data_IF_412370515610
#
_entry.id   IF_412370515610
#
_cell.length_a   1.000
_cell.length_b   1.000
_cell.length_c   1.000
_cell.angle_alpha   90.00
_cell.angle_beta   90.00
_cell.angle_gamma   90.00
#
_symmetry.space_group_name_H-M   'P 1'
#
loop_
_entity.id
_entity.type
_entity.pdbx_description
1 polymer ?
#
# COMPACT_ATOMS: atom_id res chain seq x y z
N UNK A 1 -12.09 3.63 -20.30
CA UNK A 1 -11.01 2.69 -20.99
C UNK A 1 -10.42 1.35 -20.38
N UNK A 2 -10.38 1.89 -18.79
CA UNK A 2 -9.55 0.75 -18.22
C UNK A 2 -10.27 -1.01 -18.73
N UNK A 3 -11.77 -0.65 -17.82
CA UNK A 3 -12.63 -1.74 -18.05
C UNK A 3 -12.99 -2.26 -18.87
N UNK A 4 -13.05 -1.26 -20.45
CA UNK A 4 -13.29 -2.03 -21.90
C UNK A 4 -11.71 -2.64 -22.00
N UNK A 5 -10.38 -2.56 -21.32
CA UNK A 5 -9.33 -2.98 -22.04
C UNK A 5 -9.57 -4.33 -21.40
N UNK A 6 -9.82 -4.31 -20.34
CA UNK A 6 -10.06 -5.66 -19.39
C UNK A 6 -11.20 -6.86 -20.38
N UNK A 7 -12.20 -6.17 -20.44
CA UNK A 7 -12.93 -6.78 -21.43
C UNK A 7 -12.51 -7.05 -23.18
N UNK A 8 -12.05 -6.59 -23.76
CA UNK A 8 -11.34 -6.64 -25.11
C UNK A 8 -10.09 -7.82 -24.94
N UNK A 9 -9.47 -7.92 -23.81
CA UNK A 9 -9.07 -8.86 -23.58
C UNK A 9 -8.53 -10.17 -23.05
N UNK A 10 -10.15 -10.55 -22.46
CA UNK A 10 -10.65 -11.70 -22.18
C UNK A 10 -10.91 -12.08 -23.35
N UNK A 11 -12.11 -11.51 -24.64
CA UNK A 11 -12.41 -12.03 -25.28
C UNK A 11 -11.00 -12.50 -26.57
N UNK A 12 -10.11 -11.35 -26.26
CA UNK A 12 -8.76 -12.14 -27.56
C UNK A 12 -8.16 -13.09 -26.76
N UNK A 13 -8.68 -13.40 -25.39
CA UNK A 13 -7.65 -14.69 -25.09
C UNK A 13 -6.12 -13.94 -24.89
N UNK A 14 -5.92 -12.93 -24.45
CA UNK A 14 -4.21 -12.55 -24.27
C UNK A 14 -4.23 -11.18 -23.30
N UNK A 15 -3.22 -11.25 -23.06
CA UNK A 15 -3.07 -10.20 -21.92
C UNK A 15 -3.28 -8.55 -21.95
N UNK A 16 -4.11 -7.99 -21.14
CA UNK A 16 -4.40 -6.83 -21.54
C UNK A 16 -3.55 -6.00 -22.33
N UNK A 17 -2.28 -6.11 -21.52
CA UNK A 17 -1.29 -4.69 -22.53
C UNK A 17 -0.89 -5.33 -24.04
N UNK A 18 -1.43 -6.18 -24.67
CA UNK A 18 -1.62 -6.46 -25.98
C UNK A 18 -2.51 -5.69 -26.78
N UNK A 19 -3.42 -6.01 -25.83
CA UNK A 19 -4.72 -4.96 -26.38
C UNK A 19 -4.36 -3.32 -26.19
N UNK A 20 -4.12 -2.55 -25.36
CA UNK A 20 -3.48 -1.38 -24.82
C UNK A 20 -2.41 -1.24 -24.00
N UNK A 21 -1.42 -0.53 -24.19
CA UNK A 21 -0.20 -0.54 -23.49
C UNK A 21 -0.89 0.11 -22.63
N UNK A 22 0.00 0.54 -21.25
CA UNK A 22 -0.23 1.42 -19.98
C UNK A 22 -0.27 2.71 -20.54
N UNK A 23 0.83 3.04 -21.34
CA UNK A 23 1.22 4.53 -21.51
C UNK A 23 -0.06 4.94 -22.49
N UNK A 24 -0.34 3.82 -23.72
CA UNK A 24 -1.51 4.45 -24.41
C UNK A 24 -2.75 4.54 -23.23
N UNK A 25 -3.09 3.78 -22.18
CA UNK A 25 -4.21 3.95 -21.46
C UNK A 25 -4.36 5.10 -20.74
N UNK A 26 -3.41 5.46 -20.04
CA UNK A 26 -3.37 6.57 -19.32
C UNK A 26 -3.24 7.98 -20.16
N UNK A 27 -2.67 7.72 -21.39
CA UNK A 27 -2.75 8.93 -22.44
C UNK A 27 -4.61 9.11 -23.30
N UNK A 28 -4.93 8.13 -22.80
CA UNK A 28 -6.34 8.21 -23.40
C UNK A 28 -7.63 8.74 -22.16
N UNK A 29 -6.56 8.33 -20.96
CA UNK A 29 -7.59 9.30 -19.83
C UNK A 29 -7.61 10.22 -19.50
N UNK A 30 -5.94 10.97 -19.68
CA UNK A 30 -5.66 12.21 -19.30
C UNK A 30 -6.08 12.97 -20.57
N UNK A 31 -5.75 12.65 -21.90
CA UNK A 31 -6.41 13.61 -23.06
C UNK A 31 -7.69 13.51 -23.44
N UNK A 32 -8.92 12.71 -23.02
CA UNK A 32 -9.87 12.00 -23.31
C UNK A 32 -10.39 12.19 -24.78
N UNK A 33 -9.93 11.90 -25.51
CA UNK A 33 -10.35 11.91 -27.20
C UNK A 33 -11.71 11.46 -27.54
N UNK A 34 -12.50 12.67 -28.62
CA UNK A 34 -13.54 12.79 -28.45
C UNK A 34 -14.12 12.09 -30.16
N UNK A 35 -13.01 11.69 -30.83
CA UNK A 35 -12.84 11.47 -31.99
C UNK A 35 -12.17 10.72 -32.80
N UNK A 36 -11.87 10.03 -33.85
CA UNK A 36 -10.80 9.25 -34.43
C UNK A 36 -9.87 9.56 -34.51
N UNK A 37 -9.79 11.41 -35.27
CA UNK A 37 -8.72 11.67 -35.06
C UNK A 37 -7.58 12.47 -33.92
N UNK A 38 -8.40 12.40 -32.74
CA UNK A 38 -7.51 12.35 -31.38
C UNK A 38 -7.05 11.43 -31.08
N UNK A 39 -8.11 10.16 -31.45
CA UNK A 39 -7.49 8.58 -30.83
C UNK A 39 -6.07 8.46 -31.96
N UNK A 40 -5.94 8.93 -33.17
CA UNK A 40 -4.57 9.15 -33.61
C UNK A 40 -3.66 9.86 -33.05
N UNK A 41 -3.97 10.79 -32.47
CA UNK A 41 -3.12 11.76 -31.86
C UNK A 41 -2.81 11.52 -30.88
N UNK A 42 -3.00 10.71 -29.57
CA UNK A 42 -2.92 9.96 -28.65
C UNK A 42 -2.22 8.96 -28.79
N UNK A 43 -1.69 8.27 -30.69
CA UNK A 43 -0.62 7.34 -30.69
C UNK A 43 -1.39 5.87 -30.51
N UNK A 44 -2.72 5.52 -31.28
CA UNK A 44 -3.39 4.82 -31.22
C UNK A 44 -3.28 4.01 -32.92
N UNK A 45 -2.47 3.27 -33.32
CA UNK A 45 -2.50 2.75 -34.67
C UNK A 45 -3.19 2.57 -35.33
N UNK A 46 -3.73 2.91 -36.64
CA UNK A 46 -4.21 2.50 -37.56
C UNK A 46 -5.33 1.46 -37.73
N UNK A 47 -4.62 -0.08 -37.43
CA UNK A 47 -5.45 -1.44 -37.60
C UNK A 47 -5.87 -1.50 -36.17
N UNK A 48 -5.20 -0.88 -34.90
CA UNK A 48 -6.22 -0.70 -33.88
C UNK A 48 -7.46 -0.01 -33.56
N UNK A 49 -7.21 1.40 -34.81
CA UNK A 49 -8.57 1.91 -34.65
C UNK A 49 -9.35 1.34 -35.27
N UNK A 50 -9.27 1.05 -36.18
CA UNK A 50 -10.41 -0.04 -36.76
C UNK A 50 -11.04 -1.07 -36.06
N UNK A 51 -9.99 -1.85 -34.77
CA UNK A 51 -10.64 -2.72 -34.05
C UNK A 51 -11.15 -2.17 -32.76
N UNK A 52 -11.00 -1.06 -32.23
CA UNK A 52 -11.23 -0.51 -30.67
C UNK A 52 -11.76 1.11 -30.65
N UNK A 53 -11.48 1.86 -31.80
CA UNK A 53 -11.75 2.85 -31.81
C UNK A 53 -13.01 3.62 -31.21
N UNK A 54 -14.23 3.07 -31.74
CA UNK A 54 -15.57 3.30 -31.38
C UNK A 54 -15.73 2.96 -29.93
N UNK A 55 -15.30 1.57 -29.59
CA UNK A 55 -15.52 1.41 -28.42
C UNK A 55 -15.05 1.96 -27.13
N UNK A 56 -14.01 2.86 -28.08
CA UNK A 56 -13.03 3.52 -26.69
C UNK A 56 -13.30 4.72 -26.91
N UNK A 57 -13.93 5.27 -27.45
CA UNK A 57 -14.72 6.45 -27.72
C UNK A 57 -15.92 6.85 -26.92
N UNK A 58 -16.87 5.69 -27.00
CA UNK A 58 -18.04 5.03 -26.03
C UNK A 58 -17.48 5.46 -24.61
N UNK A 59 -16.60 4.07 -24.31
CA UNK A 59 -15.35 3.98 -22.91
C UNK A 59 -15.63 5.40 -22.09
N UNK A 60 -15.06 6.07 -23.42
CA UNK A 60 -13.91 7.88 -22.52
C UNK A 60 -15.38 8.54 -22.57
N UNK A 61 -16.14 8.70 -23.31
CA UNK A 61 -17.38 9.14 -22.68
C UNK A 61 -18.22 8.84 -21.57
N UNK A 62 -18.47 7.77 -21.32
CA UNK A 62 -19.10 7.09 -20.50
C UNK A 62 -17.99 7.09 -19.21
N UNK A 63 -16.74 7.06 -19.23
CA UNK A 63 -15.82 7.60 -18.20
C UNK A 63 -15.61 9.10 -18.13
N UNK A 64 -16.44 9.94 -19.18
CA UNK A 64 -16.14 11.79 -18.22
C UNK A 64 -17.48 11.64 -17.82
N UNK A 65 -18.58 11.00 -18.08
CA UNK A 65 -20.33 11.27 -17.30
C UNK A 65 -20.09 10.07 -16.06
N UNK A 66 -19.45 9.58 -16.19
CA UNK A 66 -19.25 8.51 -14.37
C UNK A 66 -19.02 9.29 -13.46
N UNK A 67 -19.40 9.06 -12.63
CA UNK A 67 -18.81 9.63 -10.95
C UNK A 67 -17.68 9.25 -10.40
N UNK A 68 -16.85 9.58 -10.56
CA UNK A 68 -15.21 9.22 -9.99
C UNK A 68 -15.55 7.62 -8.92
N UNK A 69 -14.55 6.50 -8.92
CA UNK A 69 -14.87 5.50 -8.17
C UNK A 69 -14.22 6.42 -6.62
N UNK A 70 -14.64 5.83 -5.53
CA UNK A 70 -14.10 6.44 -4.84
C UNK A 70 -12.90 5.46 -4.01
N UNK A 71 -11.98 5.96 -3.74
CA UNK A 71 -10.62 5.70 -3.48
C UNK A 71 -10.74 5.12 -2.39
N UNK A 72 -10.60 3.74 -1.96
CA UNK A 72 -10.37 2.95 -0.54
C UNK A 72 -9.84 4.30 0.07
N UNK A 73 -10.10 4.79 1.37
CA UNK A 73 -9.49 5.24 2.10
C UNK A 73 -8.60 4.52 3.13
N UNK A 74 -7.51 4.57 2.47
CA UNK A 74 -6.63 4.61 3.65
C UNK A 74 -6.51 4.73 4.64
N UNK A 75 -6.46 4.07 6.23
CA UNK A 75 -6.58 3.66 7.65
C UNK A 75 -5.36 4.68 7.60
N UNK A 76 -6.35 6.26 8.40
CA UNK A 76 -4.60 7.03 8.80
C UNK A 76 -4.36 5.94 10.01
N UNK A 77 -2.59 5.50 10.31
CA UNK A 77 -2.78 5.41 11.20
C UNK A 77 -2.42 6.54 12.48
N UNK A 78 -3.51 6.36 13.44
CA UNK A 78 -3.08 6.65 14.84
C UNK A 78 -1.82 7.84 15.07
N UNK A 79 -1.54 9.07 15.56
CA UNK A 79 -0.06 9.26 15.68
C UNK A 79 0.47 8.92 17.18
N UNK A 80 -0.32 8.65 18.12
CA UNK A 80 -0.04 7.45 19.03
C UNK A 80 0.93 6.60 18.27
N UNK A 81 -0.09 5.64 17.84
CA UNK A 81 0.43 4.21 17.41
C UNK A 81 2.11 4.62 16.60
N UNK A 82 2.24 6.07 16.26
CA UNK A 82 3.10 6.00 15.17
C UNK A 82 4.62 6.74 16.14
N UNK A 83 4.15 7.25 17.52
CA UNK A 83 5.07 7.46 18.46
C UNK A 83 5.45 6.32 19.32
N UNK A 84 4.78 5.19 19.38
CA UNK A 84 5.42 4.17 19.95
C UNK A 84 6.24 3.13 19.62
N UNK A 85 5.65 3.42 18.18
CA UNK A 85 6.57 2.54 16.91
C UNK A 85 7.55 3.36 16.79
N UNK A 86 8.03 4.81 16.86
CA UNK A 86 9.24 4.92 16.90
C UNK A 86 10.22 5.05 18.40
N UNK A 87 10.04 5.05 19.20
CA UNK A 87 10.08 4.64 20.63
C UNK A 87 10.88 3.40 20.93
N UNK A 88 9.85 2.82 20.19
CA UNK A 88 10.26 0.57 20.21
C UNK A 88 11.56 1.21 19.06
N UNK A 89 11.44 1.64 17.89
CA UNK A 89 12.53 1.29 16.42
C UNK A 89 13.67 1.96 17.24
N UNK A 90 13.86 2.82 18.47
CA UNK A 90 15.08 3.32 18.55
C UNK A 90 15.46 2.81 19.84
N UNK A 91 14.89 2.07 20.52
CA UNK A 91 15.23 0.87 21.82
C UNK A 91 15.86 0.20 21.13
N UNK A 92 15.22 -0.75 19.99
CA UNK A 92 15.49 -1.39 19.64
C UNK A 92 17.02 -1.66 18.54
N UNK A 93 17.36 -0.49 18.20
CA UNK A 93 18.60 -0.31 17.33
C UNK A 93 19.39 0.16 18.65
N UNK A 94 19.32 0.84 19.51
CA UNK A 94 20.54 1.07 20.88
C UNK A 94 20.56 -0.56 21.17
N UNK A 95 19.73 -1.03 21.90
CA UNK A 95 19.68 -2.49 22.10
C UNK A 95 20.94 -3.33 21.54
N UNK A 96 20.53 -3.39 20.22
CA UNK A 96 21.45 -4.37 19.05
C UNK A 96 23.14 -3.65 19.21
N UNK A 97 23.09 -2.75 19.08
CA UNK A 97 24.49 -1.63 19.39
C UNK A 97 24.83 -2.55 20.48
N UNK A 98 24.53 -2.65 21.51
CA UNK A 98 24.42 -3.07 23.06
C UNK A 98 25.14 -4.55 23.02
N UNK A 99 24.28 -5.56 22.04
CA UNK A 99 24.56 -7.04 21.61
C UNK A 99 25.59 -7.19 20.89
N UNK A 100 26.29 -6.33 20.06
CA UNK A 100 26.83 -6.52 18.64
C UNK A 100 26.10 -6.87 17.20
N UNK A 101 24.87 -6.67 17.20
CA UNK A 101 24.09 -7.91 16.91
C UNK A 101 23.24 -6.78 15.48
N UNK A 102 22.66 -7.46 14.78
CA UNK A 102 21.63 -6.50 13.68
C UNK A 102 20.12 -6.29 14.56
N UNK A 103 19.77 -5.54 13.71
CA UNK A 103 18.37 -4.99 14.61
C UNK A 103 17.61 -5.83 14.45
N UNK A 104 17.18 -6.39 13.67
CA UNK A 104 16.36 -7.66 13.48
C UNK A 104 16.37 -8.52 14.68
N UNK A 105 17.59 -9.36 14.71
CA UNK A 105 17.87 -10.70 15.46
C UNK A 105 17.85 -9.81 17.14
N UNK A 106 17.42 -8.74 17.67
CA UNK A 106 17.04 -8.58 18.84
C UNK A 106 15.29 -8.78 18.63
N UNK A 107 14.32 -7.67 18.04
CA UNK A 107 13.16 -8.29 17.88
C UNK A 107 12.69 -7.80 16.36
N UNK A 108 12.12 -8.68 15.61
CA UNK A 108 11.03 -8.71 14.29
C UNK A 108 10.47 -7.19 14.09
N UNK A 109 10.37 -6.48 12.99
CA UNK A 109 9.80 -5.01 12.45
C UNK A 109 8.09 -5.31 13.05
N UNK A 110 7.79 -6.20 12.40
CA UNK A 110 5.98 -7.18 12.73
C UNK A 110 6.12 -7.14 14.49
N UNK A 111 6.85 -7.54 15.21
CA UNK A 111 6.51 -7.86 16.59
C UNK A 111 6.40 -6.36 16.90
N UNK A 112 7.42 -5.47 16.92
CA UNK A 112 7.35 -3.79 16.92
C UNK A 112 6.25 -3.41 16.32
N UNK A 113 5.71 -3.25 15.85
CA UNK A 113 4.10 -2.89 15.03
C UNK A 113 3.18 -3.09 15.79
N UNK A 114 2.82 -4.80 16.08
CA UNK A 114 2.08 -4.96 16.80
C UNK A 114 2.11 -4.43 18.51
N UNK A 115 3.29 -4.67 18.86
CA UNK A 115 3.59 -4.19 20.21
C UNK A 115 2.64 -2.21 20.44
N UNK A 116 3.04 -1.64 19.41
CA UNK A 116 2.65 -0.27 18.79
C UNK A 116 1.21 -0.08 18.76
N UNK A 117 0.74 -1.18 18.10
CA UNK A 117 -0.85 -1.27 18.25
C UNK A 117 -1.84 -1.42 18.98
N UNK A 118 -1.30 -2.35 19.78
CA UNK A 118 -1.93 -3.70 20.71
C UNK A 118 -1.30 -2.69 22.18
N UNK A 119 -0.83 -1.72 22.28
CA UNK A 119 -0.51 -0.95 23.71
C UNK A 119 -0.45 -1.63 24.78
N UNK A 120 0.17 -2.73 25.07
CA UNK A 120 0.31 -3.39 26.27
C UNK A 120 0.55 -3.14 27.32
N UNK A 121 0.25 -2.99 28.55
CA UNK A 121 0.41 -2.43 29.89
C UNK A 121 1.44 -3.76 30.94
N UNK A 122 1.16 -4.99 30.26
CA UNK A 122 1.10 -5.90 31.20
C UNK A 122 2.18 -6.72 30.48
N UNK A 123 3.01 -8.08 30.93
CA UNK A 123 3.81 -9.04 30.28
C UNK A 123 2.87 -10.00 29.60
N UNK A 124 1.98 -10.30 30.14
CA UNK A 124 0.63 -10.77 29.86
C UNK A 124 0.48 -10.54 28.42
N UNK A 125 -0.14 -8.92 27.85
CA UNK A 125 -0.18 -8.44 27.07
C UNK A 125 0.67 -9.00 25.47
N UNK A 126 2.07 -9.44 26.37
CA UNK A 126 3.31 -9.58 24.91
C UNK A 126 2.70 -11.04 24.36
N UNK A 127 2.15 -11.48 25.27
CA UNK A 127 1.76 -12.97 25.03
C UNK A 127 1.17 -13.47 23.77
N UNK A 128 0.28 -12.10 23.04
CA UNK A 128 -0.20 -12.32 22.08
C UNK A 128 0.46 -11.99 20.95
N UNK A 129 2.04 -11.00 21.29
CA UNK A 129 2.85 -11.00 19.79
C UNK A 129 3.88 -12.00 19.86
N UNK A 130 3.05 -12.88 18.13
CA UNK A 130 3.72 -13.85 17.66
C UNK A 130 5.01 -13.95 17.47
N UNK A 131 5.45 -12.79 16.82
CA UNK A 131 6.89 -12.90 16.64
C UNK A 131 7.90 -12.32 17.61
N UNK A 132 7.79 -12.55 18.69
CA UNK A 132 8.64 -12.16 20.05
C UNK A 132 9.43 -13.55 20.73
N UNK A 133 8.56 -14.69 19.91
CA UNK A 133 8.72 -15.93 20.97
C UNK A 133 8.62 -16.05 22.45
N UNK A 134 9.16 -17.19 23.13
CA UNK A 134 9.32 -17.43 24.84
C UNK A 134 10.67 -16.72 24.93
N UNK A 135 11.90 -17.05 24.57
CA UNK A 135 13.00 -16.64 24.73
C UNK A 135 13.51 -15.02 24.60
N UNK A 136 12.97 -13.98 23.84
CA UNK A 136 12.65 -12.83 23.56
C UNK A 136 11.51 -11.99 24.29
N UNK A 137 10.71 -12.78 24.87
CA UNK A 137 9.53 -12.44 26.08
C UNK A 137 9.96 -11.88 27.71
N UNK A 138 11.03 -12.98 27.33
CA UNK A 138 11.72 -13.21 29.01
C UNK A 138 12.73 -12.37 29.35
N UNK A 139 13.34 -12.42 27.96
CA UNK A 139 14.95 -11.37 27.86
C UNK A 139 13.89 -9.72 27.75
N UNK A 140 13.44 -9.19 27.48
CA UNK A 140 12.87 -7.28 26.96
C UNK A 140 11.40 -7.58 27.07
N UNK A 141 10.58 -7.79 27.69
CA UNK A 141 9.49 -7.80 27.80
C UNK A 141 9.08 -6.46 28.74
N UNK A 142 10.29 -6.63 29.66
CA UNK A 142 9.84 -5.40 31.15
C UNK A 142 10.83 -4.08 30.34
N UNK A 143 12.02 -4.04 29.43
CA UNK A 143 11.70 -2.97 28.87
C UNK A 143 11.20 -2.46 27.56
N UNK A 144 10.24 -3.44 26.66
CA UNK A 144 9.74 -2.40 25.90
C UNK A 144 8.55 -2.04 26.49
N UNK A 145 7.70 -2.82 27.34
CA UNK A 145 7.10 -2.27 28.58
C UNK A 145 6.94 -0.99 28.96
N UNK A 146 8.15 -0.79 29.14
CA UNK A 146 8.73 0.51 29.65
C UNK A 146 8.82 1.91 28.58
N UNK A 147 9.45 0.99 27.42
CA UNK A 147 9.23 2.19 26.56
C UNK A 147 7.88 2.40 25.78
N UNK A 148 6.92 1.50 26.22
CA UNK A 148 5.67 1.70 25.52
C UNK A 148 4.93 2.86 26.67
N UNK A 149 5.26 2.46 27.72
CA UNK A 149 4.58 3.28 28.74
C UNK A 149 5.28 5.33 29.44
N UNK A 150 6.59 4.92 28.46
CA UNK A 150 7.23 6.43 28.40
C UNK A 150 6.46 6.87 26.90
N UNK A 151 6.24 6.52 25.90
CA UNK A 151 5.70 6.49 24.80
C UNK A 151 4.46 7.24 24.91
N UNK A 152 3.58 6.76 26.06
CA UNK A 152 2.29 6.76 26.19
C UNK A 152 2.45 8.11 27.10
N UNK A 153 3.16 8.31 28.25
CA UNK A 153 3.32 9.84 28.86
C UNK A 153 3.86 10.92 28.00
N UNK A 154 4.24 10.45 27.15
CA UNK A 154 5.12 12.21 26.24
C UNK A 154 3.99 12.62 25.72
N UNK A 155 3.82 14.35 26.03
CA UNK A 155 3.12 15.16 25.43
C UNK A 155 3.54 15.17 24.02
N UNK A 156 2.34 15.34 23.27
CA UNK A 156 1.99 14.84 22.02
C UNK A 156 1.75 16.52 21.22
#
# INVERSE_FOLDING_TARGET
VYGYREDAARKADQPPFKILSDQLLLALAQQAPRNPGQLRSVGLAGSQQQQHGRQLLEAIEHGRSAKPPELPAQPRTDPRVLARYDALHNWRKARAKTRGVESDVIVAREALWEIAVNNPAAEADLEAVVEMGPWRRAAYASELLGVVQRANAAPQ
#
